data_IF_233174870512
#
_entry.id   IF_233174870512
#
_cell.length_a   1.000
_cell.length_b   1.000
_cell.length_c   1.000
_cell.angle_alpha   90.00
_cell.angle_beta   90.00
_cell.angle_gamma   90.00
#
_symmetry.space_group_name_H-M   'P 1'
#
loop_
_entity.id
_entity.type
_entity.pdbx_description
1 polymer ?
#
# COMPACT_ATOMS: atom_id res chain seq x y z
N UNK A 1 14.62 11.94 -39.59
CA UNK A 1 12.95 12.50 -39.22
C UNK A 1 12.59 13.11 -40.50
N UNK A 2 11.18 12.32 -40.51
CA UNK A 2 9.84 12.39 -41.13
C UNK A 2 9.52 13.67 -40.63
N UNK A 3 9.12 14.55 -41.32
CA UNK A 3 8.39 15.85 -40.72
C UNK A 3 6.93 15.29 -40.99
N UNK A 4 6.45 15.08 -39.32
CA UNK A 4 5.07 14.75 -39.37
C UNK A 4 4.24 15.68 -40.37
N UNK A 5 3.38 15.32 -41.11
CA UNK A 5 2.09 15.82 -41.47
C UNK A 5 1.09 15.67 -40.91
N UNK A 6 0.89 17.45 -40.58
CA UNK A 6 -0.07 17.56 -39.63
C UNK A 6 -1.46 17.74 -40.08
N UNK A 7 -2.74 16.93 -40.09
CA UNK A 7 -3.86 17.15 -40.99
C UNK A 7 -4.90 18.35 -40.42
N UNK A 8 -4.89 19.61 -41.16
CA UNK A 8 -5.86 20.30 -39.81
C UNK A 8 -6.96 20.46 -40.76
N UNK A 9 -7.94 19.69 -39.49
CA UNK A 9 -9.86 19.80 -39.84
C UNK A 9 -10.30 20.88 -39.29
N UNK A 10 -10.70 21.76 -41.23
CA UNK A 10 -11.55 22.78 -40.63
C UNK A 10 -12.66 23.25 -41.05
N UNK A 11 -13.47 21.71 -41.12
CA UNK A 11 -14.96 21.55 -41.48
C UNK A 11 -15.83 22.70 -40.61
N UNK A 12 -16.74 23.41 -40.99
CA UNK A 12 -17.46 24.31 -40.08
C UNK A 12 -18.42 23.77 -39.05
N UNK A 13 -18.99 22.77 -39.35
CA UNK A 13 -19.46 21.70 -38.16
C UNK A 13 -18.24 21.13 -37.20
N UNK A 14 -17.63 20.73 -37.84
CA UNK A 14 -15.83 20.08 -36.31
C UNK A 14 -15.79 21.72 -35.66
N UNK A 15 -16.06 22.78 -36.09
CA UNK A 15 -15.20 23.87 -35.35
C UNK A 15 -16.91 24.69 -34.33
N UNK A 16 -17.79 24.38 -34.97
CA UNK A 16 -18.72 25.07 -34.59
C UNK A 16 -19.13 23.48 -33.13
N UNK A 17 -19.05 22.43 -33.13
CA UNK A 17 -19.35 21.70 -32.68
C UNK A 17 -18.42 21.55 -31.04
N UNK A 18 -17.05 21.84 -31.33
CA UNK A 18 -15.71 21.63 -30.86
C UNK A 18 -16.22 23.05 -30.00
N UNK A 19 -16.91 24.43 -30.27
CA UNK A 19 -16.55 25.65 -30.00
C UNK A 19 -18.02 25.23 -28.48
N UNK A 20 -18.93 24.08 -28.62
CA UNK A 20 -20.20 23.67 -28.06
C UNK A 20 -19.06 22.98 -26.58
N UNK A 21 -18.46 21.90 -27.27
CA UNK A 21 -17.54 21.54 -26.41
C UNK A 21 -16.87 22.29 -25.26
N UNK A 22 -15.94 23.11 -26.19
CA UNK A 22 -15.18 23.94 -25.02
C UNK A 22 -15.83 24.91 -24.42
N UNK A 23 -17.48 24.87 -23.85
CA UNK A 23 -17.81 25.92 -22.94
C UNK A 23 -17.95 25.24 -21.90
N UNK A 24 -17.75 25.71 -20.80
CA UNK A 24 -17.34 25.83 -19.07
C UNK A 24 -18.63 24.98 -18.50
N UNK A 25 -19.92 25.46 -19.08
CA UNK A 25 -21.02 25.17 -18.57
C UNK A 25 -21.72 24.11 -19.09
N UNK A 26 -21.00 23.51 -20.07
CA UNK A 26 -21.64 21.83 -20.74
C UNK A 26 -22.01 20.80 -20.04
N UNK A 27 -22.60 19.80 -19.97
CA UNK A 27 -23.88 18.64 -19.06
C UNK A 27 -22.75 17.65 -19.82
N UNK A 28 -22.08 17.00 -18.46
CA UNK A 28 -21.37 15.39 -19.08
C UNK A 28 -21.72 14.38 -20.37
N UNK A 29 -23.38 14.86 -20.15
CA UNK A 29 -23.84 13.81 -21.28
C UNK A 29 -23.59 14.65 -22.62
N UNK A 30 -24.26 16.38 -22.51
CA UNK A 30 -24.04 16.94 -24.03
C UNK A 30 -22.38 17.20 -24.43
N UNK A 31 -21.41 16.80 -23.75
CA UNK A 31 -19.94 16.65 -24.12
C UNK A 31 -19.82 15.58 -25.18
N UNK A 32 -20.35 14.43 -24.07
CA UNK A 32 -19.95 13.06 -25.13
C UNK A 32 -20.74 12.97 -26.16
N UNK A 33 -21.86 13.15 -26.48
CA UNK A 33 -22.90 13.61 -27.74
C UNK A 33 -22.03 14.01 -29.19
N UNK A 34 -21.41 15.29 -28.05
CA UNK A 34 -20.39 16.49 -29.07
C UNK A 34 -19.13 15.48 -29.69
N UNK A 35 -18.52 15.05 -28.79
CA UNK A 35 -17.55 14.52 -29.00
C UNK A 35 -17.71 12.63 -29.55
N UNK A 36 -18.97 12.25 -29.59
CA UNK A 36 -19.26 11.17 -30.20
C UNK A 36 -19.40 11.97 -31.90
N UNK A 37 -19.62 12.95 -32.27
CA UNK A 37 -20.69 13.27 -33.44
C UNK A 37 -19.23 14.47 -33.88
N UNK A 38 -18.40 14.61 -33.35
CA UNK A 38 -17.13 15.22 -33.72
C UNK A 38 -16.47 14.15 -34.33
N UNK A 39 -16.06 12.60 -33.51
CA UNK A 39 -15.84 11.62 -33.94
C UNK A 39 -15.81 11.19 -35.22
N UNK A 40 -17.03 11.11 -35.75
CA UNK A 40 -17.64 10.24 -36.63
C UNK A 40 -17.58 11.51 -38.10
N UNK A 41 -17.43 12.64 -37.76
CA UNK A 41 -17.04 13.50 -38.89
C UNK A 41 -15.37 13.54 -38.75
N UNK A 42 -14.41 13.63 -37.91
CA UNK A 42 -13.15 13.32 -38.34
C UNK A 42 -13.31 11.92 -39.30
N UNK A 43 -13.21 10.89 -38.77
CA UNK A 43 -13.60 9.48 -39.47
C UNK A 43 -13.65 9.29 -40.81
N UNK A 44 -14.80 10.44 -40.91
CA UNK A 44 -15.40 10.79 -42.65
C UNK A 44 -14.30 11.56 -43.69
N UNK A 45 -13.40 12.17 -42.64
CA UNK A 45 -12.71 13.27 -43.14
C UNK A 45 -11.02 12.32 -43.26
N UNK A 46 -10.57 11.48 -42.63
CA UNK A 46 -9.41 10.62 -42.45
C UNK A 46 -9.71 9.44 -43.30
N UNK A 47 -11.30 9.13 -43.59
CA UNK A 47 -11.21 8.08 -44.68
C UNK A 47 -10.94 8.48 -45.66
N UNK A 48 -10.78 9.62 -46.33
CA UNK A 48 -10.79 10.36 -47.50
C UNK A 48 -9.95 9.48 -48.55
N UNK A 49 -9.02 9.54 -48.45
CA UNK A 49 -7.51 8.89 -48.90
C UNK A 49 -7.41 7.02 -48.97
N UNK A 50 -8.83 6.78 -48.51
CA UNK A 50 -8.05 5.18 -48.18
C UNK A 50 -7.98 4.73 -50.07
N UNK A 51 -7.39 3.19 -49.99
CA UNK A 51 -6.84 2.94 -51.26
C UNK A 51 -8.45 1.93 -51.54
N UNK A 52 -8.88 2.62 -52.82
CA UNK A 52 -9.53 1.60 -53.71
C UNK A 52 -9.22 0.84 -54.79
N UNK A 53 -10.25 -0.18 -55.28
CA UNK A 53 -10.10 -0.91 -56.12
C UNK A 53 -11.68 -1.20 -56.97
N UNK A 54 -11.42 -1.52 -58.43
CA UNK A 54 -12.63 -1.75 -59.27
C UNK A 54 -12.91 -3.22 -59.48
N UNK A 55 -14.25 -3.27 -59.06
CA UNK A 55 -14.83 -4.72 -58.67
C UNK A 55 -16.00 -4.66 -59.64
N UNK A 56 -16.41 -5.68 -60.61
CA UNK A 56 -17.78 -6.21 -61.12
C UNK A 56 -18.91 -5.97 -60.00
N UNK A 57 -19.76 -5.53 -60.29
CA UNK A 57 -21.30 -5.90 -59.99
C UNK A 57 -22.31 -6.13 -60.81
N UNK A 58 -23.20 -6.95 -60.52
CA UNK A 58 -24.34 -7.05 -60.90
C UNK A 58 -25.57 -6.62 -60.62
N UNK A 59 -26.30 -5.33 -61.07
CA UNK A 59 -26.93 -4.40 -60.68
C UNK A 59 -28.61 -5.12 -61.49
N UNK A 60 -29.86 -4.96 -60.32
CA UNK A 60 -30.76 -5.23 -60.93
C UNK A 60 -31.30 -4.46 -62.54
N UNK A 61 -30.92 -4.39 -63.25
CA UNK A 61 -30.61 -3.26 -64.39
C UNK A 61 -30.05 -4.03 -65.25
N UNK A 62 -28.16 -3.87 -65.16
CA UNK A 62 -27.29 -4.53 -65.61
C UNK A 62 -26.08 -5.20 -65.04
N UNK A 63 -24.67 -5.25 -65.61
CA UNK A 63 -23.58 -5.42 -64.82
C UNK A 63 -23.15 -4.12 -65.22
N UNK A 64 -22.05 -3.90 -64.08
CA UNK A 64 -21.27 -2.47 -63.72
C UNK A 64 -20.06 -2.23 -63.03
N UNK A 65 -19.28 -1.38 -63.35
CA UNK A 65 -17.71 -1.53 -62.33
C UNK A 65 -18.47 -0.71 -61.05
N UNK A 66 -18.33 -1.17 -59.66
CA UNK A 66 -18.14 -0.78 -58.83
C UNK A 66 -16.58 0.02 -58.18
N UNK A 67 -17.14 0.69 -57.30
CA UNK A 67 -15.45 0.87 -56.39
C UNK A 67 -15.57 0.43 -54.70
N UNK A 68 -14.62 -0.57 -54.63
CA UNK A 68 -14.59 -1.42 -53.59
C UNK A 68 -13.57 -0.38 -52.46
N UNK A 69 -13.47 -0.87 -51.27
CA UNK A 69 -12.31 -0.44 -50.63
C UNK A 69 -11.15 -1.59 -50.02
N UNK A 70 -9.90 -1.27 -49.97
CA UNK A 70 -9.02 -2.50 -50.30
C UNK A 70 -9.09 -2.53 -48.88
N UNK A 71 -9.10 -4.33 -48.82
CA UNK A 71 -9.64 -4.81 -47.40
C UNK A 71 -9.16 -4.92 -46.86
N UNK A 72 -7.59 -3.87 -46.44
CA UNK A 72 -6.57 -3.87 -45.22
C UNK A 72 -7.40 -3.67 -43.97
N UNK A 73 -7.15 -4.44 -43.28
CA UNK A 73 -7.96 -4.31 -41.95
C UNK A 73 -7.60 -2.99 -41.26
N UNK A 74 -8.34 -1.98 -41.03
CA UNK A 74 -8.15 -0.60 -39.99
C UNK A 74 -8.36 -0.71 -38.94
N UNK A 75 -7.10 -0.40 -38.31
CA UNK A 75 -6.75 -0.41 -36.91
C UNK A 75 -7.40 0.58 -36.19
N UNK A 76 -8.03 0.48 -34.99
CA UNK A 76 -8.06 1.69 -33.96
C UNK A 76 -6.96 1.47 -32.51
N UNK A 77 -6.18 2.37 -32.40
CA UNK A 77 -5.40 2.30 -31.23
C UNK A 77 -5.92 3.30 -30.49
N UNK A 78 -6.55 3.34 -29.34
CA UNK A 78 -7.34 4.22 -28.32
C UNK A 78 -6.32 4.46 -26.78
N UNK A 79 -6.09 5.46 -26.46
CA UNK A 79 -4.96 5.87 -25.51
C UNK A 79 -6.44 6.20 -24.12
N UNK A 80 -7.01 4.96 -23.41
CA UNK A 80 -7.80 5.25 -22.32
C UNK A 80 -7.50 5.66 -21.31
N UNK A 81 -8.76 6.32 -20.58
CA UNK A 81 -9.93 6.63 -20.67
C UNK A 81 -10.73 7.19 -21.43
N UNK A 82 -10.13 8.41 -21.95
CA UNK A 82 -10.73 9.55 -22.60
C UNK A 82 -10.97 9.61 -23.81
N UNK A 83 -10.20 8.46 -24.84
CA UNK A 83 -10.23 7.92 -25.97
C UNK A 83 -11.62 7.06 -26.02
N UNK A 84 -12.26 6.48 -25.28
CA UNK A 84 -13.08 5.50 -25.73
C UNK A 84 -14.64 6.32 -26.23
N UNK A 85 -14.54 7.41 -25.58
CA UNK A 85 -15.84 8.18 -26.31
C UNK A 85 -15.73 8.94 -27.79
N UNK A 86 -14.38 8.86 -28.58
CA UNK A 86 -14.10 9.02 -29.68
C UNK A 86 -14.09 7.62 -30.69
N UNK A 87 -13.83 6.49 -29.69
CA UNK A 87 -13.93 5.42 -30.46
C UNK A 87 -14.97 4.55 -30.75
N UNK A 88 -16.32 5.24 -30.33
CA UNK A 88 -17.87 4.76 -30.57
C UNK A 88 -18.26 5.53 -32.30
N UNK A 89 -17.91 6.76 -32.33
CA UNK A 89 -18.03 7.23 -33.58
C UNK A 89 -17.21 6.90 -34.72
N UNK A 90 -16.03 6.48 -34.42
CA UNK A 90 -14.95 6.16 -35.38
C UNK A 90 -15.47 4.65 -35.90
N UNK A 91 -16.13 3.90 -35.04
CA UNK A 91 -15.87 2.63 -35.12
C UNK A 91 -17.81 2.61 -36.29
N UNK A 92 -18.43 3.81 -36.17
CA UNK A 92 -19.57 3.61 -36.94
C UNK A 92 -19.43 3.82 -38.02
N UNK A 93 -18.34 4.91 -38.51
CA UNK A 93 -17.96 5.02 -40.18
C UNK A 93 -17.12 3.60 -40.76
N UNK A 94 -16.03 3.41 -39.55
CA UNK A 94 -15.22 2.00 -40.42
C UNK A 94 -15.95 0.66 -39.64
N UNK A 95 -16.81 -0.10 -39.55
CA UNK A 95 -17.42 -1.05 -38.50
C UNK A 95 -16.31 -2.71 -38.82
N UNK A 96 -15.50 -2.29 -40.11
CA UNK A 96 -14.84 -3.49 -40.53
C UNK A 96 -13.62 -2.98 -39.46
N UNK A 97 -12.73 -2.32 -38.71
CA UNK A 97 -12.19 -1.83 -38.21
C UNK A 97 -11.45 -2.59 -36.61
N UNK A 98 -10.63 -3.23 -36.34
CA UNK A 98 -9.87 -3.93 -35.48
C UNK A 98 -9.76 -2.70 -34.32
N UNK A 99 -9.53 -2.91 -33.18
CA UNK A 99 -9.11 -2.27 -31.95
C UNK A 99 -7.72 -2.90 -31.49
N UNK A 100 -6.71 -2.38 -31.99
CA UNK A 100 -5.42 -2.73 -31.41
C UNK A 100 -5.21 -1.55 -29.78
N UNK A 101 -4.76 -2.46 -28.62
CA UNK A 101 -4.67 -1.99 -27.27
C UNK A 101 -5.46 -2.78 -26.29
N UNK A 102 -4.74 -2.70 -25.25
CA UNK A 102 -5.74 -3.20 -24.20
C UNK A 102 -7.03 -2.74 -24.01
N UNK A 103 -7.99 -3.43 -24.56
CA UNK A 103 -9.25 -2.88 -24.12
C UNK A 103 -9.81 -3.02 -22.79
N UNK A 104 -10.10 -1.85 -21.74
CA UNK A 104 -10.27 -1.80 -20.47
C UNK A 104 -11.87 -0.96 -20.24
N UNK A 105 -12.97 -1.90 -20.43
CA UNK A 105 -14.49 -1.79 -20.83
C UNK A 105 -15.09 -1.86 -18.89
N UNK A 106 -15.95 -0.93 -18.35
CA UNK A 106 -16.49 -1.01 -17.55
C UNK A 106 -18.34 -1.40 -17.85
N UNK A 107 -18.99 -2.03 -17.52
CA UNK A 107 -20.57 -2.32 -17.70
C UNK A 107 -21.60 -3.42 -16.94
N UNK A 108 -22.55 -3.23 -17.01
CA UNK A 108 -23.29 -4.34 -16.66
C UNK A 108 -23.29 -5.49 -16.80
N UNK A 109 -23.07 -5.55 -17.53
CA UNK A 109 -22.90 -7.13 -18.66
C UNK A 109 -21.36 -7.09 -19.22
N UNK A 110 -21.06 -8.16 -19.70
CA UNK A 110 -20.01 -8.85 -20.92
C UNK A 110 -20.30 -8.00 -22.19
N UNK A 111 -19.70 -7.45 -22.78
CA UNK A 111 -20.31 -7.46 -24.70
C UNK A 111 -19.65 -8.79 -25.27
N UNK A 112 -20.51 -9.03 -26.32
CA UNK A 112 -20.02 -10.33 -27.03
C UNK A 112 -19.57 -9.51 -28.03
N UNK A 113 -17.39 -9.34 -28.13
CA UNK A 113 -16.90 -9.08 -28.71
C UNK A 113 -17.10 -10.59 -29.55
N UNK A 114 -16.92 -10.15 -31.29
CA UNK A 114 -16.29 -10.94 -32.31
C UNK A 114 -14.82 -11.17 -32.56
N UNK A 115 -14.73 -12.10 -32.52
CA UNK A 115 -13.14 -13.12 -32.42
C UNK A 115 -12.42 -12.63 -33.49
N UNK A 116 -11.63 -11.48 -33.20
CA UNK A 116 -10.30 -10.69 -33.39
C UNK A 116 -10.49 -9.34 -34.06
N UNK A 117 -11.68 -8.76 -32.89
CA UNK A 117 -12.13 -7.32 -33.29
C UNK A 117 -11.30 -6.86 -32.40
N UNK A 118 -10.13 -7.28 -31.68
CA UNK A 118 -9.16 -6.92 -30.25
C UNK A 118 -7.97 -7.45 -30.32
N UNK A 119 -6.97 -6.87 -30.55
CA UNK A 119 -5.53 -7.49 -30.61
C UNK A 119 -4.85 -7.80 -29.38
N UNK A 120 -5.69 -7.25 -28.27
CA UNK A 120 -4.74 -6.85 -27.14
C UNK A 120 -5.24 -7.33 -25.92
N UNK A 121 -5.38 -7.25 -24.80
CA UNK A 121 -5.95 -7.50 -23.93
C UNK A 121 -7.50 -7.41 -22.91
N UNK A 122 -8.31 -7.88 -23.75
CA UNK A 122 -9.94 -7.34 -23.15
C UNK A 122 -9.77 -7.81 -21.39
N UNK A 123 -9.78 -6.46 -20.75
CA UNK A 123 -9.84 -6.55 -19.11
C UNK A 123 -11.38 -5.93 -19.03
N UNK A 124 -12.40 -6.95 -18.67
CA UNK A 124 -13.84 -6.69 -18.45
C UNK A 124 -13.69 -6.06 -16.86
N UNK A 125 -14.56 -5.12 -16.08
CA UNK A 125 -14.74 -4.45 -15.81
C UNK A 125 -16.12 -4.30 -14.60
N UNK A 126 -16.52 -5.53 -13.94
CA UNK A 126 -18.09 -5.17 -13.91
C UNK A 126 -18.41 -3.63 -12.83
N UNK A 127 -19.33 -3.07 -13.70
CA UNK A 127 -19.97 -1.79 -12.81
C UNK A 127 -20.40 -2.29 -11.42
N UNK A 128 -20.13 -2.44 -10.58
CA UNK A 128 -20.58 -2.01 -9.48
C UNK A 128 -21.46 -1.04 -9.44
N UNK A 129 -22.58 -1.54 -9.22
CA UNK A 129 -23.80 0.50 -9.02
C UNK A 129 -23.32 0.65 -7.86
N UNK A 130 -23.67 1.68 -7.56
CA UNK A 130 -23.68 2.74 -6.33
C UNK A 130 -24.24 2.54 -5.54
N UNK A 131 -25.80 1.40 -5.48
CA UNK A 131 -26.49 0.76 -4.73
C UNK A 131 -25.42 -0.48 -4.42
N UNK A 132 -24.67 -1.09 -4.71
CA UNK A 132 -24.39 -2.86 -4.79
C UNK A 132 -22.89 -2.23 -3.96
N UNK A 133 -22.65 -1.17 -3.97
CA UNK A 133 -21.55 -0.93 -3.38
C UNK A 133 -22.30 0.10 -1.78
N UNK A 134 -23.08 0.84 -1.80
CA UNK A 134 -23.49 1.17 -0.59
C UNK A 134 -24.19 0.16 0.39
N UNK A 135 -24.57 -1.00 -0.18
CA UNK A 135 -25.08 -2.20 0.52
C UNK A 135 -23.54 -2.87 0.78
N UNK A 136 -22.55 -3.18 0.23
CA UNK A 136 -21.43 -3.64 0.01
C UNK A 136 -20.47 -3.49 1.68
N UNK A 137 -20.69 -1.68 1.17
CA UNK A 137 -20.28 -1.09 2.46
C UNK A 137 -21.04 -1.21 3.80
N UNK A 138 -22.64 -1.16 3.83
CA UNK A 138 -23.12 -1.35 4.58
C UNK A 138 -23.26 -2.92 5.51
N UNK A 139 -22.63 -4.20 4.57
CA UNK A 139 -22.49 -5.10 5.27
C UNK A 139 -21.05 -5.38 5.81
N UNK A 140 -19.93 -4.80 5.01
CA UNK A 140 -18.70 -4.20 5.38
C UNK A 140 -18.92 -4.06 7.13
N UNK A 141 -19.70 -2.46 6.86
CA UNK A 141 -19.92 -1.71 8.30
C UNK A 141 -20.74 -2.68 9.20
N UNK A 142 -21.26 -3.76 9.25
CA UNK A 142 -22.29 -4.80 9.86
C UNK A 142 -21.62 -4.92 10.41
N UNK A 143 -20.07 -5.69 9.90
CA UNK A 143 -18.66 -6.36 9.99
C UNK A 143 -18.16 -5.70 10.89
N UNK A 144 -17.97 -4.33 10.92
CA UNK A 144 -17.38 -3.65 12.06
C UNK A 144 -17.40 -3.86 13.46
N UNK A 145 -18.28 -3.81 13.66
CA UNK A 145 -18.09 -5.09 15.46
C UNK A 145 -17.52 -6.20 15.73
N UNK A 146 -17.37 -7.08 14.20
CA UNK A 146 -16.56 -8.69 14.22
C UNK A 146 -15.27 -8.31 13.54
N UNK A 147 -15.32 -7.08 13.35
CA UNK A 147 -13.62 -6.48 12.49
C UNK A 147 -13.06 -6.13 14.13
N UNK A 148 -13.66 -5.44 14.79
CA UNK A 148 -13.43 -4.65 16.28
C UNK A 148 -13.10 -6.00 16.86
N UNK A 149 -14.00 -6.74 17.32
CA UNK A 149 -13.61 -8.16 17.55
C UNK A 149 -12.60 -8.69 17.61
N UNK A 150 -12.06 -9.39 15.92
CA UNK A 150 -11.08 -9.58 15.13
C UNK A 150 -9.77 -8.90 15.68
N UNK A 151 -10.02 -7.52 15.66
CA UNK A 151 -8.84 -6.23 16.24
C UNK A 151 -8.61 -7.06 17.72
N UNK A 152 -9.47 -7.17 18.28
CA UNK A 152 -9.57 -7.56 20.02
C UNK A 152 -8.79 -8.80 19.50
N UNK A 153 -8.63 -9.70 19.66
CA UNK A 153 -8.63 -10.91 19.82
C UNK A 153 -6.82 -11.03 18.71
N UNK A 154 -6.70 -10.53 17.95
CA UNK A 154 -5.02 -10.10 17.46
C UNK A 154 -4.26 -9.30 18.77
N UNK A 155 -5.01 -8.80 19.45
CA UNK A 155 -4.48 -7.64 20.86
C UNK A 155 -4.15 -8.70 21.77
N UNK A 156 -5.09 -9.71 22.00
CA UNK A 156 -5.35 -10.63 23.09
C UNK A 156 -3.89 -11.17 22.97
N UNK A 157 -4.16 -11.88 21.63
CA UNK A 157 -2.70 -13.08 21.22
C UNK A 157 -1.40 -12.05 21.09
N UNK A 158 -1.31 -10.81 20.95
CA UNK A 158 -0.06 -9.96 21.13
C UNK A 158 0.41 -10.14 22.31
N UNK A 159 -0.64 -9.90 23.31
CA UNK A 159 -0.39 -9.76 24.90
C UNK A 159 0.20 -11.38 25.25
N UNK A 160 -0.69 -12.08 24.88
CA UNK A 160 -0.04 -13.25 25.23
C UNK A 160 1.19 -13.72 24.80
N UNK A 161 1.69 -13.98 23.63
CA UNK A 161 2.98 -13.84 23.16
C UNK A 161 3.95 -13.14 24.05
N UNK A 162 3.60 -11.94 24.32
CA UNK A 162 4.51 -11.06 24.45
C UNK A 162 4.71 -11.71 26.57
N UNK A 163 3.58 -11.79 27.13
CA UNK A 163 3.85 -12.45 28.15
C UNK A 163 4.41 -13.95 28.50
N UNK A 164 4.55 -15.07 27.42
CA UNK A 164 5.10 -16.12 27.10
C UNK A 164 6.40 -15.74 27.26
N UNK A 165 6.53 -14.81 26.19
CA UNK A 165 8.04 -14.47 25.68
C UNK A 165 8.82 -13.87 27.27
N UNK A 166 8.04 -12.71 27.61
CA UNK A 166 8.61 -12.37 28.95
C UNK A 166 8.53 -13.95 30.22
N UNK A 167 7.97 -14.34 30.60
CA UNK A 167 8.10 -15.51 31.16
C UNK A 167 8.99 -16.41 30.78
N UNK A 168 9.14 -16.78 29.67
CA UNK A 168 10.30 -17.73 29.14
C UNK A 168 11.82 -16.95 29.62
N UNK A 169 11.60 -15.63 29.25
CA UNK A 169 13.15 -15.06 29.53
C UNK A 169 13.36 -14.69 31.17
N UNK A 170 12.68 -14.51 31.74
CA UNK A 170 12.48 -14.48 33.38
C UNK A 170 12.85 -16.24 33.70
N UNK A 171 12.96 -16.80 33.19
CA UNK A 171 13.13 -18.43 33.39
C UNK A 171 14.34 -18.48 32.58
N UNK A 172 15.12 -18.21 31.40
CA UNK A 172 16.11 -18.00 31.10
C UNK A 172 17.31 -17.66 31.60
N UNK A 173 17.09 -16.05 31.47
CA UNK A 173 17.83 -14.94 32.26
C UNK A 173 17.86 -14.35 33.90
N UNK A 174 17.46 -14.89 34.51
CA UNK A 174 17.32 -14.55 35.87
C UNK A 174 18.12 -13.57 36.25
N UNK A 175 19.32 -13.08 35.73
CA UNK A 175 20.32 -12.33 36.45
C UNK A 175 20.08 -11.58 36.05
N UNK A 176 20.24 -11.38 34.39
CA UNK A 176 20.60 -10.22 33.50
C UNK A 176 19.43 -9.29 33.79
N UNK A 177 17.70 -9.29 33.92
CA UNK A 177 17.08 -8.69 33.46
C UNK A 177 16.37 -7.91 35.15
N UNK A 178 16.95 -8.48 36.57
CA UNK A 178 16.65 -7.59 37.17
C UNK A 178 17.65 -6.61 37.75
N UNK A 179 18.98 -6.50 37.08
CA UNK A 179 19.02 -5.38 37.25
C UNK A 179 19.30 -4.35 36.23
N UNK A 180 18.04 -4.48 35.21
CA UNK A 180 17.56 -3.31 34.09
C UNK A 180 16.43 -2.44 34.89
N UNK A 181 15.92 -3.34 36.09
CA UNK A 181 14.67 -2.30 36.85
C UNK A 181 15.15 -1.74 37.94
N UNK A 182 16.56 -1.40 38.13
CA UNK A 182 16.59 -0.58 38.89
C UNK A 182 17.25 0.53 38.56
N UNK A 183 17.62 0.48 37.25
CA UNK A 183 18.69 1.65 36.42
C UNK A 183 17.75 2.75 36.14
N UNK A 184 16.61 2.44 35.20
CA UNK A 184 15.42 3.41 34.62
C UNK A 184 15.34 4.34 36.34
N UNK A 185 15.47 4.11 36.97
CA UNK A 185 14.61 4.95 38.46
C UNK A 185 15.59 5.67 38.33
N UNK A 186 17.50 5.16 37.96
CA UNK A 186 17.85 6.48 38.62
C UNK A 186 18.73 7.70 37.47
N UNK A 187 18.63 6.97 36.65
CA UNK A 187 19.69 7.55 35.15
C UNK A 187 18.49 7.48 33.80
N UNK A 188 17.64 8.35 33.70
CA UNK A 188 16.71 8.88 32.94
C UNK A 188 16.98 9.30 32.23
N UNK A 189 17.89 10.25 32.28
CA UNK A 189 18.41 10.80 31.13
C UNK A 189 19.30 10.09 29.92
N UNK A 190 20.60 9.65 30.57
CA UNK A 190 21.37 9.10 29.63
C UNK A 190 20.87 7.46 28.85
N UNK A 191 19.52 6.99 29.92
CA UNK A 191 18.84 5.88 29.19
C UNK A 191 18.01 6.05 27.68
N UNK A 192 17.71 7.65 28.01
CA UNK A 192 16.70 8.12 26.78
C UNK A 192 17.59 8.71 25.98
N UNK A 193 18.61 8.65 26.09
CA UNK A 193 19.92 9.39 25.23
C UNK A 193 20.12 8.20 23.99
N UNK A 194 20.91 7.13 25.00
CA UNK A 194 21.25 6.07 24.32
C UNK A 194 19.84 4.93 23.57
N UNK A 195 18.48 5.05 24.49
CA UNK A 195 17.83 4.77 23.68
C UNK A 195 17.58 5.09 22.37
N UNK A 196 17.51 6.47 22.23
CA UNK A 196 16.94 7.51 20.61
C UNK A 196 18.30 7.24 19.65
N UNK A 197 19.30 6.79 20.37
CA UNK A 197 20.56 6.75 19.13
C UNK A 197 20.12 5.78 18.58
N UNK A 198 20.10 4.32 19.79
CA UNK A 198 19.91 3.14 18.87
C UNK A 198 19.12 2.83 18.18
N UNK A 199 18.02 3.26 18.27
CA UNK A 199 16.43 3.16 17.46
C UNK A 199 16.27 4.49 16.25
N UNK A 200 17.57 5.37 16.28
CA UNK A 200 17.51 5.78 14.91
C UNK A 200 18.61 5.34 13.81
N UNK A 201 20.02 4.92 14.91
CA UNK A 201 21.01 4.50 13.90
C UNK A 201 21.14 3.05 13.37
N UNK A 202 20.30 2.28 14.13
CA UNK A 202 20.24 0.91 13.73
C UNK A 202 19.79 0.31 12.67
N UNK A 203 18.12 1.11 12.63
CA UNK A 203 17.70 0.72 11.04
C UNK A 203 18.24 1.83 10.14
N UNK A 204 18.98 2.98 9.96
CA UNK A 204 19.97 3.51 9.47
C UNK A 204 20.85 2.72 8.73
N UNK A 205 22.14 2.58 9.46
CA UNK A 205 22.82 1.22 9.70
C UNK A 205 22.51 0.33 8.63
N UNK A 206 21.58 -0.72 8.75
CA UNK A 206 20.97 -1.51 8.54
C UNK A 206 20.45 -1.54 6.92
N UNK A 207 20.18 0.22 6.81
CA UNK A 207 19.41 0.48 5.27
C UNK A 207 21.16 0.52 4.42
N UNK A 208 21.76 1.21 4.94
CA UNK A 208 23.13 1.50 4.29
C UNK A 208 23.62 -0.08 3.66
N UNK A 209 23.76 -0.82 4.54
CA UNK A 209 24.20 -2.03 4.99
C UNK A 209 23.88 -2.32 3.33
N UNK A 210 22.29 -2.90 3.38
CA UNK A 210 21.53 -3.29 2.16
C UNK A 210 21.52 -2.60 1.31
N UNK A 211 22.20 -2.05 1.05
CA UNK A 211 22.68 -0.78 -0.47
C UNK A 211 23.22 -1.58 -1.03
N UNK A 212 24.41 -2.43 -0.59
CA UNK A 212 25.36 -3.37 -1.14
C UNK A 212 24.79 -4.69 -1.64
N UNK A 213 25.19 -5.40 -2.53
CA UNK A 213 24.69 -6.58 -3.18
C UNK A 213 25.03 -8.04 -2.34
N UNK A 214 26.27 -7.68 -1.69
CA UNK A 214 26.20 -8.71 -0.82
C UNK A 214 26.07 -7.99 1.01
N UNK A 215 25.41 -6.60 1.18
CA UNK A 215 24.93 -6.64 2.13
C UNK A 215 23.46 -6.61 2.77
N UNK A 216 22.36 -7.33 1.18
CA UNK A 216 21.38 -7.51 1.19
C UNK A 216 21.16 -8.33 2.19
N UNK A 217 21.58 -9.41 2.52
CA UNK A 217 21.66 -10.80 3.20
C UNK A 217 21.46 -10.23 4.86
N UNK A 218 22.97 -9.56 5.06
CA UNK A 218 23.56 -9.09 6.39
C UNK A 218 22.74 -8.52 6.90
N UNK A 219 21.62 -6.99 6.00
CA UNK A 219 21.35 -6.12 6.53
C UNK A 219 19.71 -6.40 6.74
N UNK A 220 19.08 -7.48 6.11
CA UNK A 220 17.45 -8.45 6.83
C UNK A 220 17.96 -9.44 7.87
N UNK A 221 19.16 -9.43 7.75
CA UNK A 221 19.14 -9.80 9.58
C UNK A 221 19.47 -9.20 10.57
N UNK A 222 19.94 -7.93 10.09
CA UNK A 222 20.40 -7.04 11.30
C UNK A 222 19.05 -6.37 11.66
N UNK A 223 18.02 -6.15 10.37
CA UNK A 223 16.84 -5.26 10.75
C UNK A 223 15.60 -6.70 11.22
N UNK A 224 15.61 -7.84 11.59
CA UNK A 224 15.09 -8.87 12.28
C UNK A 224 15.28 -8.90 13.16
N UNK A 225 17.05 -9.07 13.75
CA UNK A 225 17.56 -8.73 15.21
C UNK A 225 17.41 -7.59 15.83
N UNK A 226 17.38 -6.36 15.31
CA UNK A 226 16.81 -5.16 15.86
C UNK A 226 15.01 -5.15 16.19
N UNK A 227 14.50 -5.40 15.09
CA UNK A 227 12.55 -6.06 15.48
C UNK A 227 12.34 -6.95 16.52
N UNK A 228 13.14 -7.66 16.65
CA UNK A 228 13.47 -8.85 18.26
C UNK A 228 13.48 -7.87 19.37
N UNK A 229 14.58 -7.01 19.15
CA UNK A 229 15.20 -6.02 20.10
C UNK A 229 14.23 -5.41 20.40
N UNK A 230 13.27 -4.46 19.53
CA UNK A 230 12.22 -3.81 19.94
C UNK A 230 10.91 -4.87 20.81
N UNK A 231 10.63 -5.92 20.03
CA UNK A 231 9.84 -6.14 20.82
C UNK A 231 9.81 -6.86 22.19
N UNK A 232 11.54 -6.94 22.77
CA UNK A 232 11.84 -7.37 23.98
C UNK A 232 12.03 -6.32 24.83
N UNK A 233 12.16 -5.27 24.09
CA UNK A 233 11.98 -3.92 24.99
C UNK A 233 11.41 -3.85 25.48
N UNK A 234 10.11 -4.70 25.89
CA UNK A 234 8.54 -3.75 26.13
C UNK A 234 8.36 -4.79 27.39
N UNK A 235 9.67 -5.16 27.76
CA UNK A 235 9.64 -6.31 29.13
C UNK A 235 10.20 -5.51 30.29
N UNK A 236 11.02 -4.77 29.76
CA UNK A 236 11.75 -4.23 31.31
C UNK A 236 11.03 -2.74 31.65
N UNK A 237 10.18 -2.42 30.81
CA UNK A 237 9.53 -1.09 30.81
C UNK A 237 7.66 -2.05 31.68
N UNK A 238 7.37 -3.07 31.16
CA UNK A 238 6.36 -3.60 31.49
C UNK A 238 6.55 -4.17 33.25
N UNK A 239 7.56 -4.03 33.12
CA UNK A 239 7.81 -4.84 35.03
C UNK A 239 8.03 -3.90 35.45
N UNK A 240 8.76 -2.56 35.52
CA UNK A 240 9.05 -1.21 35.83
C UNK A 240 7.45 -0.97 36.26
N UNK A 241 6.21 -0.89 35.20
CA UNK A 241 5.34 0.13 35.36
C UNK A 241 4.63 -1.10 36.31
N UNK A 242 4.74 -2.45 36.30
CA UNK A 242 3.74 -3.27 36.91
C UNK A 242 4.58 -3.49 38.28
N UNK A 243 5.89 -2.99 38.75
CA UNK A 243 6.67 -2.92 39.88
C UNK A 243 6.12 -1.35 40.51
N UNK A 244 5.72 -0.65 39.68
CA UNK A 244 5.32 0.80 40.43
C UNK A 244 4.04 0.68 40.85
N UNK A 245 3.06 -0.35 40.68
CA UNK A 245 1.59 -0.18 41.26
C UNK A 245 1.69 -1.16 41.97
N UNK A 246 2.20 -2.66 42.09
CA UNK A 246 1.51 -3.34 42.96
C UNK A 246 2.58 -3.52 44.52
N UNK A 247 3.87 -2.62 44.42
CA UNK A 247 4.28 -2.77 45.41
C UNK A 247 5.35 -1.77 45.62
N UNK A 248 5.94 -0.39 46.54
CA UNK A 248 6.34 0.37 46.32
C UNK A 248 7.79 -0.17 47.74
N UNK A 249 6.68 -0.92 48.44
CA UNK A 249 7.48 -1.08 49.77
C UNK A 249 7.97 -3.09 50.12
N UNK A 250 8.13 -3.87 49.27
CA UNK A 250 8.90 -5.16 48.93
C UNK A 250 9.32 -5.63 48.27
N UNK A 251 10.44 -5.89 48.90
CA UNK A 251 11.95 -6.43 47.92
C UNK A 251 11.53 -7.58 46.65
N UNK A 252 12.01 -7.71 45.78
CA UNK A 252 12.44 -8.72 44.38
C UNK A 252 12.49 -10.02 44.65
N UNK A 253 12.17 -10.73 45.78
CA UNK A 253 12.26 -11.75 45.99
C UNK A 253 11.85 -12.87 45.76
N UNK A 254 10.65 -13.17 45.84
CA UNK A 254 9.52 -14.23 44.90
C UNK A 254 9.27 -14.13 43.64
N UNK A 255 9.84 -14.88 43.09
CA UNK A 255 9.48 -15.22 41.96
C UNK A 255 7.97 -15.15 41.28
N UNK A 256 7.24 -15.31 41.94
CA UNK A 256 5.82 -15.27 42.19
C UNK A 256 5.44 -13.65 41.61
N UNK A 257 6.16 -12.83 42.48
CA UNK A 257 5.58 -11.10 42.69
C UNK A 257 6.64 -10.48 41.35
N UNK A 258 7.65 -11.21 40.73
CA UNK A 258 8.00 -10.72 39.69
C UNK A 258 7.12 -10.73 38.44
N UNK A 259 6.27 -11.97 38.25
CA UNK A 259 5.61 -12.71 37.53
C UNK A 259 4.19 -12.19 37.15
N UNK A 260 3.63 -11.60 39.02
CA UNK A 260 2.73 -11.01 38.52
C UNK A 260 2.82 -9.19 37.99
N UNK A 261 3.84 -8.66 38.35
CA UNK A 261 4.44 -7.36 38.14
C UNK A 261 4.37 -7.38 36.36
N UNK A 262 4.84 -8.38 35.58
CA UNK A 262 5.25 -8.49 34.78
C UNK A 262 4.13 -8.43 33.77
N UNK A 263 2.97 -9.06 34.20
CA UNK A 263 1.67 -9.26 33.60
C UNK A 263 0.71 -8.41 33.84
N UNK A 264 0.70 -7.78 35.32
CA UNK A 264 -0.01 -6.09 35.34
C UNK A 264 0.67 -5.25 34.36
N UNK A 265 1.51 -5.05 34.08
CA UNK A 265 2.29 -3.99 33.33
C UNK A 265 2.33 -3.83 32.21
N UNK A 266 2.40 -5.62 31.51
CA UNK A 266 2.33 -5.57 30.07
C UNK A 266 0.69 -5.43 29.69
N UNK A 267 -0.38 -5.92 30.65
CA UNK A 267 -1.69 -5.80 30.00
C UNK A 267 -1.83 -4.21 30.74
N UNK A 268 -1.56 -3.58 31.05
CA UNK A 268 -1.43 -2.03 31.68
C UNK A 268 -1.08 -0.99 30.01
N UNK A 269 -0.23 -1.59 29.36
CA UNK A 269 0.71 -1.33 28.25
C UNK A 269 -0.25 -1.57 27.19
N UNK A 270 -0.84 -3.29 27.19
CA UNK A 270 -1.36 -3.24 26.16
C UNK A 270 -2.89 -2.22 25.83
N UNK A 271 -3.39 -2.18 27.21
CA UNK A 271 -4.86 -1.04 27.23
C UNK A 271 -4.63 0.02 26.49
N UNK A 272 -3.71 0.86 27.38
CA UNK A 272 -2.60 1.96 26.58
C UNK A 272 -2.65 1.95 25.49
N UNK A 273 -1.93 1.04 24.82
CA UNK A 273 -1.60 1.15 23.23
C UNK A 273 -3.24 1.01 22.36
N UNK A 274 -4.19 0.19 23.01
CA UNK A 274 -5.22 0.18 22.56
C UNK A 274 -5.68 1.30 21.91
N UNK A 275 -5.48 2.79 22.59
CA UNK A 275 -6.05 3.82 22.01
C UNK A 275 -5.06 4.14 20.79
N UNK A 276 -6.27 4.74 19.64
CA UNK A 276 -5.37 4.93 18.47
C UNK A 276 -4.35 6.18 18.10
N UNK A 277 -4.76 7.27 19.10
CA UNK A 277 -3.35 8.55 19.10
C UNK A 277 -2.46 8.13 20.26
N UNK A 278 -2.86 7.65 21.18
CA UNK A 278 -2.03 7.69 22.45
C UNK A 278 -1.25 6.17 22.01
N UNK A 279 -1.79 5.31 21.89
CA UNK A 279 -1.11 3.98 21.67
C UNK A 279 0.72 4.05 20.48
N UNK A 280 0.28 5.17 19.63
CA UNK A 280 1.79 5.64 18.83
C UNK A 280 2.41 6.14 19.77
N UNK A 281 2.46 6.96 21.17
CA UNK A 281 3.30 8.00 21.77
C UNK A 281 4.15 6.81 22.79
N UNK A 282 2.81 5.89 23.54
CA UNK A 282 3.38 4.56 24.38
C UNK A 282 4.42 3.88 23.60
N UNK A 283 3.75 3.65 22.80
CA UNK A 283 5.04 2.66 22.01
C UNK A 283 6.03 2.65 21.79
N UNK A 284 6.26 4.32 21.38
CA UNK A 284 7.43 5.47 20.96
C UNK A 284 8.08 5.29 22.49
N UNK A 285 7.85 5.82 23.70
CA UNK A 285 8.37 6.33 24.60
C UNK A 285 8.80 4.34 25.20
N UNK A 286 8.00 3.39 25.06
CA UNK A 286 8.23 2.22 25.88
C UNK A 286 9.38 1.48 24.69
N UNK A 287 9.36 2.24 24.00
CA UNK A 287 10.93 1.35 22.82
C UNK A 287 11.88 2.03 23.40
N UNK A 288 11.81 3.42 23.83
CA UNK A 288 13.25 4.70 24.15
C UNK A 288 13.45 4.06 25.42
N UNK A 289 12.33 3.80 26.08
CA UNK A 289 13.29 3.25 27.77
C UNK A 289 13.45 1.82 27.47
N UNK A 290 13.41 1.20 27.10
CA UNK A 290 13.38 0.09 26.91
C UNK A 290 14.73 -0.89 26.83
N UNK A 291 14.89 -0.25 24.73
CA UNK A 291 16.45 0.41 24.52
C UNK A 291 17.37 0.50 25.21
N UNK A 292 17.33 1.77 26.03
CA UNK A 292 17.91 2.34 26.72
C UNK A 292 18.67 1.58 28.19
N UNK A 293 17.46 0.93 28.54
CA UNK A 293 17.91 0.24 29.33
C UNK A 293 18.56 -1.07 29.05
N UNK A 294 18.62 -1.47 28.49
CA UNK A 294 19.27 -2.97 27.56
C UNK A 294 20.79 -2.15 27.68
N UNK A 295 20.97 -1.04 26.78
CA UNK A 295 22.62 -0.85 26.43
C UNK A 295 22.90 -0.38 27.61
N UNK A 296 22.43 0.14 28.45
CA UNK A 296 23.12 0.57 29.56
C UNK A 296 23.71 -0.30 30.68
N UNK A 297 22.34 -1.38 30.77
CA UNK A 297 23.41 -2.48 31.24
C UNK A 297 23.98 -3.26 31.32
N UNK A 298 24.49 -3.47 29.89
CA UNK A 298 24.94 -4.36 29.25
C UNK A 298 26.57 -3.65 29.47
N UNK A 299 26.57 -2.09 29.28
CA UNK A 299 27.84 -1.79 29.42
C UNK A 299 28.60 -1.12 30.84
N UNK A 300 27.16 -1.25 31.63
CA UNK A 300 27.61 -1.34 33.36
C UNK A 300 28.33 -2.74 33.55
N UNK A 301 27.43 -3.83 33.12
CA UNK A 301 28.74 -5.32 33.28
C UNK A 301 29.84 -5.30 32.38
N UNK A 302 30.08 -4.75 31.24
CA UNK A 302 31.33 -4.48 30.81
C UNK A 302 32.33 -3.86 31.47
N UNK A 303 31.66 -2.73 32.20
CA UNK A 303 32.62 -1.95 32.94
C UNK A 303 33.40 -2.71 33.88
N UNK A 304 31.81 -3.46 34.98
CA UNK A 304 32.55 -3.95 36.02
C UNK A 304 33.49 -5.15 35.74
N UNK A 305 33.22 -6.07 34.18
CA UNK A 305 34.31 -6.40 33.97
C UNK A 305 35.73 -5.92 34.04
N UNK A 306 35.86 -4.99 33.18
CA UNK A 306 36.71 -4.52 33.39
C UNK A 306 37.62 -3.86 34.11
N UNK A 307 36.85 -2.86 35.44
CA UNK A 307 37.37 -2.75 36.47
C UNK A 307 37.68 -4.27 37.54
N UNK A 308 36.92 -5.31 37.35
CA UNK A 308 37.65 -6.39 37.85
C UNK A 308 38.84 -7.15 37.90
N UNK A 309 39.53 -7.04 36.52
CA UNK A 309 40.54 -6.84 35.99
C UNK A 309 41.72 -6.22 36.59
N UNK A 310 41.88 -4.87 36.95
CA UNK A 310 41.91 -3.84 37.24
C UNK A 310 42.53 -4.08 39.17
N UNK A 311 42.04 -5.61 39.80
CA UNK A 311 42.73 -5.59 41.50
C UNK A 311 44.28 -5.82 41.25
N UNK A 312 45.23 -5.57 41.84
CA UNK A 312 46.79 -5.83 41.83
C UNK A 312 46.31 -7.17 42.83
N UNK A 313 46.53 -8.54 41.81
CA UNK A 313 47.11 -9.61 42.60
C UNK A 313 47.54 -9.24 43.91
N UNK A 314 47.39 -9.47 45.37
CA UNK A 314 47.74 -9.48 46.54
C UNK A 314 46.88 -9.96 47.49
#
# INVERSE_FOLDING_TARGET
>A
MSQGVVHHLTHPLIQHKLTLMRQKDRSTTGFRTLLHEVALLMAYELTRDMPTHAVEIETPLERCTGTEIDGKKTVFVVIMRAGAGLLDGMLEVAPGATIAGNLTYSGPNEATIPAGAVEGTVTFTERVDDETKAEVSKGLSALAPLAFFAGLTWKVIAYLMAFVTGLALILLAQRRMAGASSVIRTDTGPVAGWGALALLVTPLAAGVVCVTVIGLPLGIIALVLWGILLYLCQLPVGLLLGHLILGQNKPLESKGFMIGSLALGLLILSLLRAIPVIGFFIWFATALFGFGAFVVNERRLMRAHRAGDNAPIA
#
